data_IF_345620485130
#
_entry.id   IF_345620485130
#
_cell.length_a   1.000
_cell.length_b   1.000
_cell.length_c   1.000
_cell.angle_alpha   90.00
_cell.angle_beta   90.00
_cell.angle_gamma   90.00
#
_symmetry.space_group_name_H-M   'P 1'
#
loop_
_entity.id
_entity.type
_entity.pdbx_description
1 polymer ?
#
# COMPACT_ATOMS: atom_id res chain seq x y z
N UNK A 1 -12.56 -8.87 -21.65
CA UNK A 1 -13.51 -9.99 -20.55
C UNK A 1 -13.71 -8.84 -19.19
N UNK A 2 -14.90 -8.66 -19.12
CA UNK A 2 -15.06 -7.91 -17.16
C UNK A 2 -14.18 -9.13 -16.38
N UNK A 3 -13.28 -8.08 -15.47
CA UNK A 3 -12.73 -8.53 -14.48
C UNK A 3 -13.69 -9.64 -13.58
N UNK A 4 -13.75 -10.78 -13.31
CA UNK A 4 -14.37 -12.01 -12.30
C UNK A 4 -13.88 -10.95 -10.80
N UNK A 5 -15.13 -10.64 -10.25
CA UNK A 5 -15.50 -10.11 -8.54
C UNK A 5 -14.73 -8.16 -8.94
N UNK A 6 -16.05 -7.63 -9.46
CA UNK A 6 -16.55 -6.24 -9.52
C UNK A 6 -17.13 -5.77 -8.07
N UNK A 7 -17.80 -6.62 -6.93
CA UNK A 7 -17.98 -6.31 -5.92
C UNK A 7 -17.35 -6.75 -4.39
N UNK A 8 -16.92 -6.13 -4.04
CA UNK A 8 -15.68 -6.02 -2.90
C UNK A 8 -16.47 -5.82 -1.74
N UNK A 9 -17.78 -6.49 -0.70
CA UNK A 9 -18.14 -6.34 0.25
C UNK A 9 -16.85 -6.70 1.32
N UNK A 10 -16.89 -5.87 2.18
CA UNK A 10 -15.88 -5.48 3.05
C UNK A 10 -16.60 -6.14 4.28
N UNK A 11 -16.33 -6.68 5.66
CA UNK A 11 -16.81 -7.40 6.74
C UNK A 11 -16.11 -6.07 7.57
N UNK A 12 -16.45 -4.70 8.58
CA UNK A 12 -16.14 -3.88 10.01
C UNK A 12 -15.50 -4.99 10.39
N UNK A 13 -14.25 -4.61 11.38
CA UNK A 13 -13.40 -6.07 11.96
C UNK A 13 -12.68 -6.55 11.14
N UNK A 14 -12.85 -6.58 9.91
CA UNK A 14 -12.38 -7.75 9.45
C UNK A 14 -11.02 -7.53 8.84
N UNK A 15 -9.96 -8.80 9.34
CA UNK A 15 -8.51 -8.73 8.89
C UNK A 15 -8.46 -9.19 7.38
N UNK A 16 -7.37 -8.14 6.69
CA UNK A 16 -7.14 -8.82 5.17
C UNK A 16 -6.22 -8.44 5.03
N UNK A 17 -5.50 -10.31 3.90
CA UNK A 17 -4.25 -10.12 3.72
C UNK A 17 -4.09 -9.36 2.33
N UNK A 18 -3.58 -8.27 1.89
CA UNK A 18 -3.52 -7.80 1.02
C UNK A 18 -2.20 -7.54 0.06
N UNK A 19 -1.85 -7.61 -1.40
CA UNK A 19 -0.82 -7.98 -2.20
C UNK A 19 -1.02 -7.48 -3.49
N UNK A 20 0.24 -6.91 -3.77
CA UNK A 20 0.07 -6.46 -5.38
C UNK A 20 2.18 -6.49 -5.91
N UNK A 21 1.95 -6.96 -6.71
CA UNK A 21 3.44 -7.19 -7.56
C UNK A 21 3.54 -5.92 -8.97
N UNK A 22 5.00 -5.92 -9.17
CA UNK A 22 5.15 -5.00 -10.28
C UNK A 22 4.99 -6.00 -11.54
N UNK A 23 4.83 -5.13 -12.69
CA UNK A 23 4.17 -5.83 -14.02
C UNK A 23 5.28 -6.23 -14.79
N UNK A 24 5.24 -7.21 -15.25
CA UNK A 24 5.57 -8.26 -15.78
C UNK A 24 7.04 -9.17 -14.54
N UNK A 25 6.64 -8.66 -13.23
CA UNK A 25 7.23 -9.54 -12.43
C UNK A 25 8.27 -8.98 -11.79
N UNK A 26 8.41 -7.38 -12.32
CA UNK A 26 9.74 -6.62 -11.94
C UNK A 26 9.31 -6.45 -10.91
N UNK A 27 10.79 -5.78 -10.16
CA UNK A 27 10.99 -5.20 -8.94
C UNK A 27 10.26 -3.82 -8.51
N UNK A 28 9.73 -3.65 -7.97
CA UNK A 28 9.06 -2.28 -7.48
C UNK A 28 9.77 -1.59 -6.30
N UNK A 29 10.97 -2.10 -5.90
CA UNK A 29 12.23 -1.70 -5.03
C UNK A 29 13.64 -2.04 -5.29
N UNK A 30 14.18 -0.79 -5.95
CA UNK A 30 15.18 -0.91 -6.75
C UNK A 30 16.31 -0.72 -5.77
N UNK A 31 16.49 -0.12 -4.79
CA UNK A 31 17.32 0.44 -3.69
C UNK A 31 16.51 0.78 -2.23
N UNK A 32 17.48 0.80 -0.87
CA UNK A 32 16.77 1.11 0.27
C UNK A 32 15.32 2.07 0.17
N UNK A 33 16.37 3.45 -0.47
CA UNK A 33 15.26 4.02 -0.71
C UNK A 33 13.93 3.72 -1.16
N UNK A 34 13.70 3.16 -2.02
CA UNK A 34 12.53 3.00 -2.24
C UNK A 34 11.66 2.39 -1.05
N UNK A 35 12.49 1.27 -0.02
CA UNK A 35 11.61 0.90 0.43
C UNK A 35 11.15 1.67 1.86
N UNK A 36 12.05 2.87 2.06
CA UNK A 36 12.06 3.89 3.32
C UNK A 36 10.90 4.63 2.43
N UNK A 37 11.13 4.99 1.16
CA UNK A 37 9.72 5.79 0.68
C UNK A 37 8.42 4.32 1.12
N UNK A 38 8.54 3.56 0.78
CA UNK A 38 7.18 3.50 0.50
C UNK A 38 6.46 3.09 2.13
N UNK A 39 7.36 2.59 3.03
CA UNK A 39 7.01 2.18 4.47
C UNK A 39 6.67 4.00 5.32
N UNK A 40 7.00 4.95 4.26
CA UNK A 40 6.59 6.43 4.66
C UNK A 40 5.14 6.93 4.21
N UNK A 41 5.09 6.42 3.05
CA UNK A 41 3.60 6.69 2.79
C UNK A 41 2.56 5.53 3.87
N UNK A 42 2.80 4.48 4.16
CA UNK A 42 1.97 3.91 4.86
C UNK A 42 2.17 4.44 6.53
N UNK A 43 2.97 4.96 7.05
CA UNK A 43 3.11 5.50 8.04
C UNK A 43 2.33 7.03 8.25
N UNK A 44 2.23 7.47 6.72
CA UNK A 44 1.86 8.85 6.94
C UNK A 44 -0.22 8.58 7.01
N UNK A 45 -0.15 7.64 6.14
CA UNK A 45 -1.74 7.44 5.67
C UNK A 45 -2.14 6.81 6.95
N UNK A 46 -1.85 5.85 8.09
CA UNK A 46 -1.83 4.99 8.97
C UNK A 46 -1.55 6.31 10.10
N UNK A 47 -0.80 7.70 10.59
CA UNK A 47 -0.72 8.17 11.81
C UNK A 47 -1.98 9.52 11.33
N UNK A 48 -2.37 10.19 12.52
CA UNK A 48 -3.42 10.89 12.93
C UNK A 48 -2.46 12.39 11.82
N UNK A 49 -3.45 13.18 11.60
CA UNK A 49 -2.67 14.43 10.77
C UNK A 49 -2.41 15.20 11.85
N UNK A 50 -1.37 15.12 11.91
CA UNK A 50 -0.46 16.79 12.61
C UNK A 50 -0.83 17.82 11.51
N UNK A 51 -1.05 19.27 12.15
CA UNK A 51 -1.08 20.22 11.30
C UNK A 51 -0.02 21.01 10.63
N UNK A 52 1.34 20.52 11.26
CA UNK A 52 2.68 20.36 10.62
C UNK A 52 3.42 19.33 10.38
N UNK A 53 2.72 18.02 9.40
CA UNK A 53 3.40 17.05 9.21
C UNK A 53 4.40 17.55 7.87
N UNK A 54 5.49 17.82 8.28
CA UNK A 54 6.43 17.83 6.73
C UNK A 54 6.71 16.74 6.55
N UNK A 55 6.67 16.25 5.16
CA UNK A 55 6.49 15.19 4.67
C UNK A 55 8.13 14.38 5.23
N UNK A 56 8.22 13.15 5.79
CA UNK A 56 9.45 12.41 6.04
C UNK A 56 10.78 12.75 4.71
N UNK A 57 10.27 12.78 3.62
CA UNK A 57 11.20 12.36 2.65
C UNK A 57 11.02 13.86 1.51
N UNK A 58 10.88 15.22 2.18
CA UNK A 58 11.04 16.33 1.82
C UNK A 58 12.02 16.88 1.52
N UNK A 59 13.11 16.39 2.24
CA UNK A 59 14.51 16.65 3.15
C UNK A 59 15.43 15.63 2.04
N UNK A 60 14.87 14.73 1.71
CA UNK A 60 15.89 13.37 1.38
C UNK A 60 15.96 13.33 0.05
N UNK A 61 14.73 13.97 -0.82
CA UNK A 61 14.39 13.19 -2.31
C UNK A 61 14.13 14.24 -3.13
N UNK A 62 14.20 15.86 -2.80
CA UNK A 62 13.21 16.77 -3.21
C UNK A 62 11.79 16.74 -3.97
N UNK A 63 11.64 15.58 -3.57
CA UNK A 63 10.26 14.40 -3.96
C UNK A 63 9.32 15.67 -3.35
N UNK A 64 8.47 16.86 -4.14
CA UNK A 64 7.31 17.50 -3.22
C UNK A 64 6.57 16.83 -4.03
N UNK A 65 5.57 15.78 -3.81
CA UNK A 65 4.92 14.96 -4.63
C UNK A 65 3.73 15.49 -4.31
N UNK A 66 3.54 16.34 -5.24
CA UNK A 66 1.66 16.76 -5.35
C UNK A 66 0.99 17.83 -4.05
N UNK A 67 1.05 18.93 -4.00
CA UNK A 67 0.90 20.36 -3.80
C UNK A 67 -0.14 18.94 -2.43
N UNK A 68 0.20 19.88 -1.10
CA UNK A 68 -0.77 19.36 0.11
C UNK A 68 -2.09 19.65 0.31
N UNK A 69 -3.06 18.93 -0.87
CA UNK A 69 -4.37 18.82 -0.96
C UNK A 69 -4.70 18.14 0.42
N UNK A 70 -4.58 18.38 1.90
CA UNK A 70 -5.36 17.43 2.65
C UNK A 70 -5.05 16.03 2.51
N UNK A 71 -3.99 15.69 2.96
CA UNK A 71 -3.74 14.00 2.83
C UNK A 71 -4.49 13.24 3.81
N UNK A 72 -5.16 12.66 3.35
CA UNK A 72 -7.13 12.00 4.14
C UNK A 72 -6.00 10.90 4.85
N UNK A 73 -6.21 10.99 6.23
CA UNK A 73 -5.65 10.26 7.07
C UNK A 73 -6.79 9.33 7.05
N UNK A 74 -6.36 7.66 7.01
CA UNK A 74 -6.95 6.67 7.52
C UNK A 74 -6.84 5.79 8.78
N UNK A 75 -6.41 7.05 10.18
CA UNK A 75 -6.23 6.93 10.89
C UNK A 75 -7.79 6.42 11.27
N UNK A 76 -7.75 5.39 12.18
CA UNK A 76 -9.10 5.00 12.94
C UNK A 76 -9.96 4.43 11.73
N UNK A 77 -9.85 4.46 10.36
CA UNK A 77 -10.14 3.85 9.42
C UNK A 77 -9.53 2.54 9.27
N UNK A 78 -8.07 2.17 9.27
CA UNK A 78 -7.70 0.91 9.06
C UNK A 78 -6.53 1.05 9.39
N UNK A 79 -5.92 -0.45 10.15
CA UNK A 79 -5.07 -0.27 10.83
C UNK A 79 -4.12 -1.50 10.70
N UNK A 80 -2.77 -1.27 10.31
CA UNK A 80 -1.64 -2.41 9.75
C UNK A 80 -1.14 -3.25 11.02
N UNK A 81 -1.60 -4.32 10.78
CA UNK A 81 -1.06 -5.38 11.94
C UNK A 81 -0.11 -6.24 11.24
N UNK A 82 1.10 -5.87 10.43
CA UNK A 82 1.99 -6.39 9.52
C UNK A 82 2.21 -6.53 8.11
N UNK A 83 3.62 -6.23 7.53
CA UNK A 83 3.84 -6.38 6.62
C UNK A 83 5.30 -7.10 6.20
N UNK A 84 4.91 -7.43 4.63
CA UNK A 84 6.45 -7.87 4.37
C UNK A 84 6.84 -7.26 3.07
N UNK A 85 8.08 -6.50 2.92
CA UNK A 85 7.99 -6.16 1.39
C UNK A 85 9.32 -7.13 0.55
N UNK A 86 8.75 -7.42 -0.11
CA UNK A 86 9.74 -8.18 -1.18
C UNK A 86 10.05 -7.44 -2.20
N UNK A 87 11.03 -7.51 -3.05
CA UNK A 87 11.64 -6.42 -4.28
C UNK A 87 10.98 -6.50 -5.34
N UNK A 88 10.07 -8.05 -5.87
CA UNK A 88 9.11 -7.45 -7.09
C UNK A 88 7.54 -7.41 -6.56
N UNK A 89 7.35 -7.26 -4.95
CA UNK A 89 5.93 -7.57 -4.84
C UNK A 89 5.70 -7.16 -2.93
N UNK A 90 4.76 -6.51 -2.44
CA UNK A 90 4.43 -6.37 -0.89
C UNK A 90 3.21 -7.08 -0.46
N UNK A 91 3.18 -7.39 1.05
CA UNK A 91 1.97 -8.10 1.41
C UNK A 91 1.75 -7.27 2.78
N UNK A 92 0.42 -6.80 2.99
CA UNK A 92 -0.50 -5.97 4.10
C UNK A 92 -1.17 -6.67 4.31
N UNK A 93 -1.52 -6.73 6.11
CA UNK A 93 -2.26 -7.63 7.08
C UNK A 93 -2.85 -6.43 7.28
N UNK A 94 -4.29 -6.07 6.55
CA UNK A 94 -4.72 -4.55 7.44
C UNK A 94 -6.06 -5.33 8.14
N UNK A 95 -5.99 -4.66 8.97
CA UNK A 95 -7.54 -4.52 10.07
C UNK A 95 -8.43 -3.41 9.62
N UNK A 96 -9.70 -3.88 8.78
CA UNK A 96 -10.26 -2.32 8.49
C UNK A 96 -11.55 -2.36 9.50
N UNK A 97 -12.02 -1.02 9.91
CA UNK A 97 -12.58 -0.34 11.02
C UNK A 97 -13.75 0.44 10.22
N UNK A 98 -13.75 0.31 9.53
CA UNK A 98 -14.60 0.94 8.00
C UNK A 98 -14.96 0.70 7.08
N UNK A 99 -16.41 0.79 6.74
CA UNK A 99 -16.83 0.04 5.66
C UNK A 99 -15.91 -0.03 4.37
N UNK A 100 -15.40 1.65 3.74
CA UNK A 100 -14.49 1.93 2.62
C UNK A 100 -13.33 2.19 3.23
N UNK A 101 -12.78 2.32 4.08
CA UNK A 101 -11.51 3.01 4.28
C UNK A 101 -9.94 2.45 4.03
N UNK A 102 -10.19 0.38 3.86
CA UNK A 102 -9.14 -0.16 3.30
C UNK A 102 -8.94 -0.31 2.06
N UNK A 103 -9.84 0.43 1.01
CA UNK A 103 -10.10 0.43 -0.13
C UNK A 103 -9.83 2.09 -0.69
N UNK A 104 -9.94 2.88 0.02
CA UNK A 104 -9.18 4.14 -0.47
C UNK A 104 -7.95 4.18 -0.15
N UNK A 105 -7.27 3.82 1.14
CA UNK A 105 -5.99 3.70 1.88
C UNK A 105 -5.19 3.50 0.99
N UNK A 106 -5.42 1.55 0.33
CA UNK A 106 -4.82 1.15 -1.03
C UNK A 106 -4.89 1.86 -1.97
N UNK A 107 -5.86 2.80 -2.63
CA UNK A 107 -5.53 3.33 -3.92
C UNK A 107 -4.78 4.34 -3.66
N UNK A 108 -4.55 4.86 -2.74
CA UNK A 108 -4.08 6.04 -1.98
C UNK A 108 -2.57 5.64 -2.02
N UNK A 109 -2.50 5.15 -1.22
CA UNK A 109 -0.51 4.14 -1.48
C UNK A 109 -0.37 3.48 -2.33
N UNK A 110 -0.91 2.94 -3.16
CA UNK A 110 0.00 2.31 -4.67
C UNK A 110 -0.28 3.72 -5.46
N UNK A 111 -0.93 5.07 -5.58
CA UNK A 111 -1.16 5.94 -6.43
C UNK A 111 0.51 6.76 -5.98
N UNK A 112 0.39 7.22 -5.08
CA UNK A 112 1.97 7.53 -4.26
C UNK A 112 2.90 7.06 -4.76
N UNK A 113 3.05 5.83 -4.24
CA UNK A 113 4.35 5.03 -4.54
C UNK A 113 4.35 5.09 -6.49
N UNK A 114 3.73 4.46 -6.98
CA UNK A 114 3.67 4.31 -8.06
C UNK A 114 3.89 6.15 -8.98
N UNK A 115 4.01 7.05 -8.62
CA UNK A 115 4.23 8.78 -8.94
C UNK A 115 5.31 8.97 -8.24
N UNK A 116 5.99 8.74 -7.29
CA UNK A 116 7.61 8.35 -6.76
C UNK A 116 8.29 8.01 -7.64
N UNK A 117 8.23 6.75 -8.22
CA UNK A 117 9.16 5.49 -8.76
C UNK A 117 8.94 6.11 -10.35
N UNK A 118 7.79 6.17 -10.69
CA UNK A 118 8.05 6.76 -12.27
C UNK A 118 8.86 8.58 -12.26
N UNK A 119 8.90 8.98 -11.33
CA UNK A 119 9.55 10.34 -11.67
C UNK A 119 10.57 10.00 -10.73
N UNK A 120 11.30 9.49 -9.69
CA UNK A 120 12.52 8.84 -9.68
C UNK A 120 13.38 8.12 -10.43
N UNK A 121 12.76 6.94 -11.32
CA UNK A 121 13.34 6.32 -12.80
C UNK A 121 12.68 6.83 -14.01
N UNK A 122 12.49 8.37 -13.82
CA UNK A 122 12.30 9.00 -15.38
C UNK A 122 11.19 7.90 -16.18
N UNK A 123 10.22 6.61 -15.42
CA UNK A 123 9.48 6.13 -15.99
C UNK A 123 8.11 6.78 -16.33
N UNK A 124 7.34 6.12 -17.45
CA UNK A 124 5.86 6.24 -17.46
C UNK A 124 5.28 5.25 -17.55
N UNK A 125 3.56 4.79 -17.37
CA UNK A 125 3.01 3.92 -17.07
C UNK A 125 2.67 2.72 -15.83
N UNK A 126 1.96 2.07 -15.87
CA UNK A 126 1.75 1.25 -14.42
C UNK A 126 2.72 1.01 -13.90
N UNK A 127 3.08 0.93 -12.63
CA UNK A 127 4.02 0.53 -12.02
C UNK A 127 3.33 -1.14 -11.89
N UNK A 128 2.49 -1.30 -10.83
CA UNK A 128 1.91 -2.88 -10.41
C UNK A 128 1.26 -3.83 -11.48
N UNK A 129 0.38 -4.93 -10.94
CA UNK A 129 -0.35 -5.75 -11.89
C UNK A 129 -2.04 -5.47 -11.74
N UNK A 130 -2.38 -4.39 -12.08
CA UNK A 130 -3.66 -4.11 -12.18
C UNK A 130 -4.38 -3.74 -10.65
N UNK A 131 -5.39 -4.40 -10.30
CA UNK A 131 -5.89 -4.05 -9.21
C UNK A 131 -5.50 -5.05 -8.01
N UNK A 132 -5.28 -4.26 -6.54
CA UNK A 132 -5.09 -4.90 -5.35
C UNK A 132 -5.90 -6.03 -4.99
N UNK A 133 -4.69 -7.38 -4.66
CA UNK A 133 -5.51 -8.63 -4.23
C UNK A 133 -5.62 -8.80 -3.14
N UNK A 134 -6.68 -8.89 -2.21
CA UNK A 134 -6.99 -9.41 -1.00
C UNK A 134 -8.08 -10.51 -0.65
N UNK A 135 -7.49 -10.83 0.32
CA UNK A 135 -8.29 -12.12 0.78
C UNK A 135 -8.64 -11.53 2.11
N UNK A 136 -9.86 -11.80 2.73
CA UNK A 136 -10.47 -11.53 4.36
C UNK A 136 -9.81 -13.01 5.49
N UNK A 137 -9.72 -12.52 6.03
CA UNK A 137 -9.17 -13.38 7.24
C UNK A 137 -10.70 -14.27 7.94
N UNK A 138 -10.83 -15.19 7.95
CA UNK A 138 -12.25 -15.95 7.95
C UNK A 138 -12.52 -17.62 7.91
N UNK A 139 -12.18 -18.31 9.18
CA UNK A 139 -12.71 -19.50 9.42
C UNK A 139 -12.10 -20.78 9.45
N UNK A 140 -11.95 -21.26 8.02
CA UNK A 140 -11.76 -22.61 7.48
C UNK A 140 -10.39 -22.42 6.12
N UNK A 141 -9.28 -23.01 6.51
CA UNK A 141 -8.20 -23.67 5.47
C UNK A 141 -6.96 -22.38 5.87
N UNK A 142 -5.92 -22.96 5.96
CA UNK A 142 -4.61 -23.12 5.71
C UNK A 142 -3.79 -21.65 5.44
N UNK A 143 -2.97 -21.95 6.97
CA UNK A 143 -1.39 -21.26 6.95
C UNK A 143 -0.88 -20.56 5.60
N UNK A 144 -1.23 -19.74 4.82
CA UNK A 144 -0.22 -19.17 4.19
C UNK A 144 0.74 -17.71 4.28
N UNK A 145 0.99 -17.61 5.49
CA UNK A 145 2.13 -16.52 6.02
C UNK A 145 3.11 -17.28 4.86
N UNK A 146 3.28 -15.87 3.92
CA UNK A 146 4.60 -16.37 3.13
C UNK A 146 5.56 -17.46 3.54
N UNK A 147 5.57 -19.02 2.77
CA UNK A 147 6.31 -19.79 2.53
C UNK A 147 7.35 -19.15 1.65
N UNK A 148 7.98 -17.94 2.35
CA UNK A 148 9.30 -17.63 1.75
C UNK A 148 9.63 -16.38 2.38
N UNK A 149 10.70 -16.26 3.16
CA UNK A 149 11.94 -15.46 4.26
C UNK A 149 11.04 -14.68 5.09
N UNK A 150 10.63 -15.47 6.14
CA UNK A 150 10.98 -14.75 7.18
C UNK A 150 12.26 -15.43 7.87
N UNK A 151 13.58 -14.50 7.25
CA UNK A 151 15.06 -14.68 8.16
C UNK A 151 15.23 -13.08 7.93
#
# INVERSE_FOLDING_TARGET
MPARNSVKIYVEGGCYHVYNRGVDKRDIYLDDQDYRVFLSFIKQYLSPVEPNFTHPLSDVTGFHPVRLRQLKSFYGDVELLAYCLMPNHFHLLLRQATKDGMAEFLRALATSYVMYFNKKYERQGALFQGCIKQLMWGRIHTFCICRDTFI
#
